data_IF_506747251372
#
_entry.id   IF_506747251372
#
_cell.length_a   1.000
_cell.length_b   1.000
_cell.length_c   1.000
_cell.angle_alpha   90.00
_cell.angle_beta   90.00
_cell.angle_gamma   90.00
#
_symmetry.space_group_name_H-M   'P 1'
#
loop_
_entity.id
_entity.type
_entity.pdbx_description
1 polymer ?
#
# COMPACT_ATOMS: atom_id res chain seq x y z
N UNK A 1 -6.96 -16.41 -11.03
CA UNK A 1 -6.97 -14.53 -10.99
C UNK A 1 -7.78 -14.22 -10.33
N UNK A 2 -9.09 -14.03 -10.50
CA UNK A 2 -10.06 -13.47 -9.53
C UNK A 2 -10.12 -13.81 -8.31
N UNK A 3 -10.24 -15.12 -7.64
CA UNK A 3 -9.51 -15.33 -6.08
C UNK A 3 -8.25 -15.07 -5.46
N UNK A 4 -7.15 -14.68 -6.29
CA UNK A 4 -5.93 -14.32 -5.75
C UNK A 4 -6.08 -13.01 -5.62
N UNK A 5 -6.65 -12.09 -6.45
CA UNK A 5 -7.01 -10.73 -5.84
C UNK A 5 -7.90 -10.43 -4.72
N UNK A 6 -9.09 -11.56 -4.61
CA UNK A 6 -10.06 -11.46 -3.90
C UNK A 6 -9.60 -12.21 -2.32
N UNK A 7 -8.24 -12.53 -2.54
CA UNK A 7 -7.32 -13.54 -1.46
C UNK A 7 -6.51 -12.03 -0.45
N UNK A 8 -5.86 -11.64 -1.43
CA UNK A 8 -5.13 -10.24 -0.98
C UNK A 8 -6.09 -9.21 -0.84
N UNK A 9 -7.41 -9.06 -0.98
CA UNK A 9 -8.70 -7.97 -0.66
C UNK A 9 -9.02 -8.58 0.92
N UNK A 10 -8.73 -9.93 1.29
CA UNK A 10 -9.24 -10.15 2.29
C UNK A 10 -8.88 -9.82 3.72
N UNK A 11 -7.74 -9.01 3.36
CA UNK A 11 -6.83 -8.56 4.97
C UNK A 11 -7.90 -7.50 5.47
N UNK A 12 -7.30 -7.90 6.95
CA UNK A 12 -8.44 -7.23 7.78
C UNK A 12 -8.26 -5.94 8.14
N UNK A 13 -9.25 -5.12 8.29
CA UNK A 13 -8.97 -3.09 8.14
C UNK A 13 -7.84 -3.24 8.74
N UNK A 14 -7.01 -3.72 10.09
CA UNK A 14 -6.09 -3.36 11.00
C UNK A 14 -4.38 -3.58 9.73
N UNK A 15 -5.06 -5.02 8.93
CA UNK A 15 -3.78 -5.62 8.54
C UNK A 15 -3.58 -4.37 6.95
N UNK A 16 -4.94 -3.85 6.48
CA UNK A 16 -4.52 -2.83 5.62
C UNK A 16 -4.08 -1.75 6.11
N UNK A 17 -4.73 -0.99 7.06
CA UNK A 17 -4.19 -0.06 7.61
C UNK A 17 -2.63 0.51 7.99
N UNK A 18 -1.96 -1.03 8.41
CA UNK A 18 -0.72 -1.35 9.12
C UNK A 18 -0.12 -1.34 7.25
N UNK A 19 -0.23 -1.99 6.65
CA UNK A 19 0.29 -1.99 5.26
C UNK A 19 0.50 -0.40 5.31
N UNK A 20 -0.10 0.50 4.53
CA UNK A 20 -1.02 1.69 4.46
C UNK A 20 0.16 2.67 5.19
N UNK A 21 0.27 2.27 6.21
CA UNK A 21 1.60 3.39 7.54
C UNK A 21 2.70 2.64 6.87
N UNK A 22 3.31 1.62 6.63
CA UNK A 22 4.77 1.29 6.36
C UNK A 22 4.79 1.02 4.87
N UNK A 23 4.20 1.20 3.94
CA UNK A 23 4.49 1.61 2.59
C UNK A 23 4.90 3.20 2.36
N UNK A 24 3.62 3.97 3.45
CA UNK A 24 3.71 5.50 2.93
C UNK A 24 4.93 6.35 4.38
N UNK A 25 6.04 4.94 5.11
CA UNK A 25 6.65 5.72 6.03
C UNK A 25 7.84 5.95 5.08
N UNK A 26 8.49 6.08 3.82
CA UNK A 26 9.01 7.03 3.40
C UNK A 26 8.99 7.97 2.92
N UNK A 27 8.16 8.62 2.50
CA UNK A 27 7.32 9.14 2.12
C UNK A 27 7.10 10.21 3.24
N UNK A 28 6.70 9.97 4.27
CA UNK A 28 6.91 10.54 5.94
C UNK A 28 8.04 10.67 6.43
N UNK A 29 9.66 10.19 6.44
CA UNK A 29 10.78 10.15 6.36
C UNK A 29 11.41 11.12 5.94
N UNK A 30 10.94 11.35 4.57
CA UNK A 30 11.48 12.25 3.38
C UNK A 30 10.63 13.80 3.77
N UNK A 31 9.28 13.91 3.78
CA UNK A 31 8.43 15.28 3.46
C UNK A 31 8.52 15.82 5.58
N UNK A 32 8.46 15.24 6.31
CA UNK A 32 8.29 15.50 7.70
C UNK A 32 9.97 15.34 8.41
N UNK A 33 10.83 14.77 8.35
CA UNK A 33 12.18 14.40 8.92
C UNK A 33 13.07 15.74 8.38
N UNK A 34 12.65 15.98 6.89
CA UNK A 34 13.59 15.99 6.16
C UNK A 34 14.65 15.65 6.28
N UNK A 35 14.84 14.44 6.04
CA UNK A 35 15.87 13.40 5.52
C UNK A 35 16.30 13.61 3.90
N UNK A 36 17.77 13.75 3.74
CA UNK A 36 18.44 14.09 2.55
C UNK A 36 17.84 13.06 1.30
N UNK A 37 17.84 13.63 0.64
CA UNK A 37 16.76 12.85 -0.70
C UNK A 37 17.68 11.96 -1.64
N UNK A 38 18.06 11.34 -0.86
CA UNK A 38 19.14 9.83 -1.41
C UNK A 38 18.33 9.08 -2.50
N UNK A 39 19.42 9.04 -3.36
CA UNK A 39 18.14 7.67 -4.36
C UNK A 39 17.43 6.61 -3.81
N UNK A 40 18.30 6.12 -2.93
CA UNK A 40 17.71 4.71 -2.06
C UNK A 40 15.88 5.40 -1.89
N UNK A 41 16.00 6.60 -0.81
CA UNK A 41 14.63 6.85 0.06
C UNK A 41 13.88 7.43 -1.15
N UNK A 42 14.15 7.91 -2.35
CA UNK A 42 12.97 7.97 -3.53
C UNK A 42 12.71 6.54 -3.95
N UNK A 43 13.70 5.51 -4.45
CA UNK A 43 13.10 4.49 -4.48
C UNK A 43 12.35 3.50 -3.76
N UNK A 44 12.77 3.69 -2.60
CA UNK A 44 11.36 3.13 -1.27
C UNK A 44 9.88 3.72 -1.27
N UNK A 45 10.25 5.14 -1.62
CA UNK A 45 8.77 5.67 -1.74
C UNK A 45 8.20 5.52 -2.83
N UNK A 46 8.62 5.67 -4.16
CA UNK A 46 8.20 4.84 -5.21
C UNK A 46 7.35 3.23 -5.15
N UNK A 47 8.21 2.63 -4.38
CA UNK A 47 7.88 1.02 -4.10
C UNK A 47 6.54 0.78 -3.01
N UNK A 48 6.59 1.88 -1.95
CA UNK A 48 5.49 1.86 -1.27
C UNK A 48 4.73 2.50 -1.75
N UNK A 49 4.33 3.36 -2.63
CA UNK A 49 2.93 4.07 -3.13
C UNK A 49 2.70 3.17 -4.10
N UNK A 50 3.27 2.53 -4.99
CA UNK A 50 3.09 1.05 -5.68
C UNK A 50 2.01 0.38 -5.36
N UNK A 51 3.23 -0.45 -4.11
CA UNK A 51 2.45 -1.30 -3.38
C UNK A 51 1.11 -0.84 -2.43
N UNK A 52 0.70 0.47 -1.47
CA UNK A 52 -0.47 1.18 -1.52
C UNK A 52 -1.38 1.44 -2.23
N UNK A 53 -0.96 1.39 -3.60
CA UNK A 53 -2.18 1.52 -4.64
C UNK A 53 -2.93 0.08 -5.59
N UNK A 54 -1.80 -1.03 -4.70
CA UNK A 54 -2.03 -2.22 -5.39
C UNK A 54 -3.02 -3.07 -3.97
N UNK A 55 -2.63 -2.28 -3.45
CA UNK A 55 -3.60 -2.71 -2.04
C UNK A 55 -4.89 -2.19 -2.29
N UNK A 56 -4.76 -0.79 -2.55
CA UNK A 56 -6.28 -0.06 -2.41
C UNK A 56 -7.10 -0.49 -3.46
N UNK A 57 -6.27 -1.47 -4.86
CA UNK A 57 -7.20 -1.68 -5.89
C UNK A 57 -7.66 -3.23 -5.77
N UNK A 58 -6.84 -4.29 -4.73
CA UNK A 58 -7.19 -5.35 -4.28
C UNK A 58 -8.43 -5.48 -3.59
N UNK A 59 -8.13 -4.48 -2.83
CA UNK A 59 -9.68 -4.02 -1.73
C UNK A 59 -11.06 -3.73 -2.05
N UNK A 60 -10.87 -2.37 -3.01
CA UNK A 60 -11.55 -1.73 -3.99
C UNK A 60 -12.53 -2.90 -4.64
N UNK A 61 -11.66 -4.07 -5.85
CA UNK A 61 -12.05 -5.06 -6.42
C UNK A 61 -12.97 -5.77 -5.34
N UNK A 62 -12.43 -6.35 -4.55
CA UNK A 62 -13.18 -7.24 -3.38
C UNK A 62 -14.36 -6.93 -2.92
N UNK A 63 -14.72 -5.61 -2.88
CA UNK A 63 -15.49 -4.67 -2.15
C UNK A 63 -16.92 -4.62 -3.22
N UNK A 64 -16.08 -4.18 -4.77
CA UNK A 64 -17.32 -4.46 -5.51
C UNK A 64 -17.53 -5.53 -6.43
N UNK A 65 -16.18 -6.48 -6.58
CA UNK A 65 -16.56 -7.52 -7.63
C UNK A 65 -17.12 -8.76 -6.65
N UNK A 66 -16.49 -9.08 -5.55
CA UNK A 66 -16.80 -9.99 -4.61
C UNK A 66 -17.77 -9.74 -3.28
N UNK A 67 -18.88 -9.03 -3.87
CA UNK A 67 -20.18 -9.37 -2.79
C UNK A 67 -20.97 -10.15 -3.12
N UNK A 68 -20.82 -11.39 -2.89
CA UNK A 68 -21.77 -12.60 -2.30
C UNK A 68 -22.78 -12.01 -1.47
#
# INVERSE_FOLDING_TARGET
MKHFFAGIGEIRFISYLLSLCVGLAPLFHIYVIGSEMSFVNIVLSILGIIFVCILTIARFYRNFFYKE
#
